data_IF_084574221073
#
_entry.id   IF_084574221073
#
_cell.length_a   1.000
_cell.length_b   1.000
_cell.length_c   1.000
_cell.angle_alpha   90.00
_cell.angle_beta   90.00
_cell.angle_gamma   90.00
#
_symmetry.space_group_name_H-M   'P 1'
#
loop_
_entity.id
_entity.type
_entity.pdbx_description
1 polymer ?
#
# COMPACT_ATOMS: atom_id res chain seq x y z
N UNK A 1 10.70 11.06 -10.79
CA UNK A 1 10.01 11.61 -9.65
C UNK A 1 10.70 10.66 -8.24
N UNK A 2 11.61 10.65 -8.26
CA UNK A 2 12.52 10.02 -7.17
C UNK A 2 13.33 10.93 -7.28
N UNK A 3 13.87 11.46 -5.59
CA UNK A 3 15.00 12.30 -4.78
C UNK A 3 15.96 11.13 -4.98
N UNK A 4 17.04 11.96 -4.51
CA UNK A 4 18.51 11.33 -4.19
C UNK A 4 18.83 10.61 -3.18
N UNK A 5 17.84 10.66 -1.67
CA UNK A 5 17.12 9.54 -0.79
C UNK A 5 16.64 8.38 -1.17
N UNK A 6 16.03 7.70 -2.69
CA UNK A 6 15.14 7.01 -2.89
C UNK A 6 13.76 7.18 -2.87
N UNK A 7 13.51 8.20 -2.51
CA UNK A 7 12.12 8.88 -1.82
C UNK A 7 11.20 9.31 -3.15
N UNK A 8 10.03 9.23 -2.97
CA UNK A 8 9.23 10.31 -3.63
C UNK A 8 8.95 11.99 -3.78
N UNK A 9 9.66 12.64 -4.40
CA UNK A 9 10.03 14.05 -4.29
C UNK A 9 8.77 14.63 -3.52
N UNK A 10 7.47 14.00 -3.55
CA UNK A 10 6.08 14.85 -2.58
C UNK A 10 6.22 14.55 -1.63
N UNK A 11 6.60 13.86 -1.10
CA UNK A 11 6.51 12.87 -0.22
C UNK A 11 7.32 13.98 1.29
N UNK A 12 5.96 14.15 1.83
CA UNK A 12 6.07 15.02 3.78
C UNK A 12 6.51 14.03 4.15
N UNK A 13 7.80 14.12 4.64
CA UNK A 13 8.46 13.03 5.55
C UNK A 13 8.05 13.32 6.93
N UNK A 14 7.69 14.58 7.17
CA UNK A 14 7.00 14.78 8.71
C UNK A 14 5.53 14.48 8.85
N UNK A 15 4.78 15.18 7.57
CA UNK A 15 3.57 14.58 7.92
C UNK A 15 2.83 13.25 7.54
N UNK A 16 3.47 12.40 6.54
CA UNK A 16 3.55 11.27 6.37
C UNK A 16 2.51 11.59 4.66
N UNK A 17 2.39 12.59 4.44
CA UNK A 17 1.35 12.97 3.40
C UNK A 17 2.20 13.22 2.04
N UNK A 18 1.27 12.90 0.87
CA UNK A 18 1.91 13.99 -0.06
C UNK A 18 1.55 15.07 -0.71
N UNK A 19 2.22 16.17 -0.90
CA UNK A 19 1.73 17.52 -1.14
C UNK A 19 1.14 17.44 -2.50
N UNK A 20 1.04 16.94 -3.47
CA UNK A 20 -0.12 16.81 -4.47
C UNK A 20 -0.64 15.67 -4.64
N UNK A 21 -2.07 15.50 -3.63
CA UNK A 21 -2.55 14.67 -3.50
C UNK A 21 -3.46 14.28 -4.00
N UNK A 22 -4.23 15.58 -4.60
CA UNK A 22 -5.45 15.68 -5.57
C UNK A 22 -4.42 15.55 -6.86
N UNK A 23 -3.61 15.82 -7.28
CA UNK A 23 -2.62 15.54 -8.62
C UNK A 23 -2.17 14.36 -8.57
N UNK A 24 -2.26 13.39 -7.92
CA UNK A 24 -0.76 12.60 -7.64
C UNK A 24 -1.39 11.58 -9.63
N UNK A 25 -0.07 11.25 -9.28
CA UNK A 25 -0.33 10.11 -10.80
C UNK A 25 -0.50 9.22 -10.69
N UNK A 26 -1.34 8.72 -11.95
CA UNK A 26 -2.21 7.35 -11.89
C UNK A 26 -1.44 5.97 -10.85
N UNK A 27 -0.33 5.66 -11.36
CA UNK A 27 0.44 4.92 -10.71
C UNK A 27 0.18 4.85 -9.12
N UNK A 28 0.21 5.97 -8.57
CA UNK A 28 0.24 6.26 -6.97
C UNK A 28 -1.16 6.49 -6.40
N UNK A 29 -2.13 6.00 -7.05
CA UNK A 29 -3.16 5.61 -6.45
C UNK A 29 -3.57 4.38 -6.04
N UNK A 30 -4.13 3.78 -5.32
CA UNK A 30 -4.16 2.57 -4.92
C UNK A 30 -6.15 2.29 -5.05
N UNK A 31 -6.86 2.29 -6.10
CA UNK A 31 -7.68 2.34 -6.60
C UNK A 31 -7.91 0.89 -6.96
N UNK A 32 -9.79 0.69 -6.73
CA UNK A 32 -9.88 -0.81 -7.87
C UNK A 32 -9.66 -0.84 -8.95
N UNK A 33 -10.30 0.67 -10.06
CA UNK A 33 -9.97 1.04 -11.46
C UNK A 33 -8.61 0.74 -11.63
N UNK A 34 -8.20 1.54 -11.55
CA UNK A 34 -6.27 1.47 -11.91
C UNK A 34 -5.71 0.19 -11.72
N UNK A 35 -6.06 -0.70 -10.69
CA UNK A 35 -5.21 -1.62 -10.47
C UNK A 35 -5.84 -2.71 -11.34
N UNK A 36 -7.28 -2.99 -11.81
CA UNK A 36 -7.71 -3.66 -12.71
C UNK A 36 -7.13 -2.95 -14.15
N UNK A 37 -7.25 -2.02 -14.62
CA UNK A 37 -6.22 -1.72 -15.74
C UNK A 37 -4.75 -1.86 -15.86
N UNK A 38 -4.04 -2.07 -14.82
CA UNK A 38 -2.35 -2.20 -14.75
C UNK A 38 -2.61 -3.36 -14.61
N UNK A 39 -3.03 -4.48 -13.66
CA UNK A 39 -2.73 -5.86 -13.25
C UNK A 39 -3.83 -6.43 -13.68
N UNK A 40 -4.82 -6.33 -14.42
CA UNK A 40 -6.31 -7.41 -15.22
C UNK A 40 -6.35 -8.00 -13.55
N UNK A 41 -6.37 -7.71 -12.58
CA UNK A 41 -6.92 -7.97 -11.11
C UNK A 41 -8.38 -7.91 -11.40
N UNK A 42 -9.87 -8.60 -10.33
CA UNK A 42 -11.00 -8.05 -10.23
C UNK A 42 -10.98 -7.37 -9.08
N UNK A 43 -12.29 -6.94 -9.42
CA UNK A 43 -12.92 -6.14 -7.85
C UNK A 43 -12.77 -6.84 -6.46
N UNK A 44 -12.98 -8.12 -6.87
CA UNK A 44 -13.07 -8.82 -5.48
C UNK A 44 -11.63 -9.60 -4.92
N UNK A 45 -10.70 -9.11 -5.99
CA UNK A 45 -9.57 -9.50 -5.49
C UNK A 45 -8.33 -8.73 -5.34
N UNK A 46 -9.27 -7.27 -5.35
CA UNK A 46 -8.49 -5.93 -5.34
C UNK A 46 -8.07 -5.93 -3.34
N UNK A 47 -8.26 -6.08 -2.48
CA UNK A 47 -7.86 -6.18 -1.28
C UNK A 47 -6.94 -7.10 -1.17
N UNK A 48 -7.23 -8.47 -1.45
CA UNK A 48 -6.11 -9.59 -1.15
C UNK A 48 -4.97 -9.48 -1.95
N UNK A 49 -4.63 -8.82 -3.53
CA UNK A 49 -3.61 -8.49 -4.18
C UNK A 49 -2.98 -7.34 -3.07
N UNK A 50 -3.65 -5.72 -3.14
CA UNK A 50 -3.20 -4.91 -2.63
C UNK A 50 -2.35 -5.24 -0.90
N UNK A 51 -2.85 -5.76 -0.57
CA UNK A 51 -2.31 -6.58 0.80
C UNK A 51 -1.18 -7.41 0.70
N UNK A 52 -1.06 -8.26 -0.24
CA UNK A 52 0.46 -9.48 -0.58
C UNK A 52 1.49 -7.81 -1.44
N UNK A 53 1.30 -7.04 -1.56
CA UNK A 53 1.93 -5.80 -2.13
C UNK A 53 2.42 -5.04 -0.85
N UNK A 54 1.68 -4.99 -0.30
CA UNK A 54 2.66 -4.17 1.41
C UNK A 54 3.17 -5.57 2.11
N UNK A 55 2.85 -6.91 1.92
CA UNK A 55 3.46 -7.62 2.75
C UNK A 55 5.03 -7.96 2.12
N UNK A 56 4.96 -7.99 0.68
CA UNK A 56 6.65 -7.51 0.03
C UNK A 56 7.15 -6.68 0.45
N UNK A 57 6.66 -5.27 0.55
CA UNK A 57 7.21 -4.25 0.64
C UNK A 57 7.70 -4.02 2.24
N UNK A 58 6.70 -4.67 2.98
CA UNK A 58 7.14 -4.48 4.51
C UNK A 58 8.99 -5.62 4.53
N UNK A 59 8.53 -6.96 4.18
CA UNK A 59 9.72 -7.75 4.04
C UNK A 59 11.11 -7.48 3.54
N UNK A 60 10.68 -6.65 2.36
CA UNK A 60 11.67 -6.21 1.56
C UNK A 60 12.51 -4.71 2.20
N UNK A 61 11.55 -4.65 3.39
CA UNK A 61 12.32 -2.92 3.97
C UNK A 61 12.75 -3.43 5.29
N UNK A 62 11.71 -4.51 6.07
CA UNK A 62 12.10 -4.23 7.36
C UNK A 62 12.36 -6.38 7.80
N UNK A 63 12.01 -7.14 6.79
CA UNK A 63 11.87 -8.58 7.02
C UNK A 63 10.96 -9.20 7.08
N UNK A 64 10.72 -10.47 7.02
CA UNK A 64 9.47 -11.30 7.24
C UNK A 64 9.25 -11.80 8.96
N UNK A 65 10.29 -11.43 9.36
CA UNK A 65 9.73 -11.63 11.34
C UNK A 65 9.85 -10.20 11.89
N UNK A 66 9.78 -9.38 10.96
CA UNK A 66 9.83 -7.71 11.83
C UNK A 66 8.28 -7.50 12.46
N UNK A 67 8.46 -6.39 13.35
CA UNK A 67 7.11 -5.98 14.37
C UNK A 67 6.14 -5.41 13.14
N UNK A 68 6.90 -4.77 12.32
CA UNK A 68 6.20 -4.38 11.31
C UNK A 68 5.12 -5.34 10.30
N UNK A 69 5.48 -6.30 10.19
CA UNK A 69 5.03 -7.45 9.94
C UNK A 69 3.79 -8.08 10.78
N UNK A 70 4.13 -8.28 12.04
CA UNK A 70 3.51 -8.71 12.99
C UNK A 70 1.98 -7.57 13.18
N UNK A 71 2.23 -6.20 13.08
CA UNK A 71 1.49 -5.57 13.17
C UNK A 71 0.92 -5.17 12.54
N UNK A 72 1.54 -5.40 10.95
CA UNK A 72 0.02 -5.49 9.63
C UNK A 72 -1.17 -6.24 9.51
N UNK A 73 -0.32 -7.74 10.07
CA UNK A 73 -1.21 -8.71 9.95
C UNK A 73 -2.25 -8.84 10.42
N UNK A 74 -1.92 -8.69 11.94
CA UNK A 74 -2.66 -8.82 12.98
C UNK A 74 -3.94 -7.31 12.80
N UNK A 75 -3.70 -6.47 12.44
CA UNK A 75 -4.78 -5.06 12.07
C UNK A 75 -5.68 -5.86 10.54
N UNK A 76 -4.63 -6.09 9.55
CA UNK A 76 -5.43 -7.13 8.24
C UNK A 76 -6.42 -8.33 8.82
N UNK A 77 -6.04 -8.78 9.58
CA UNK A 77 -7.20 -10.12 10.28
C UNK A 77 -8.55 -8.85 11.29
N UNK A 78 -8.17 -8.39 11.98
CA UNK A 78 -9.16 -7.41 12.93
C UNK A 78 -10.10 -7.25 11.89
N UNK A 79 -9.63 -6.18 10.87
CA UNK A 79 -10.45 -6.10 9.33
C UNK A 79 -11.23 -7.00 8.97
N UNK A 80 -10.59 -7.83 8.55
CA UNK A 80 -11.32 -9.15 7.64
C UNK A 80 -12.63 -9.58 8.98
N UNK A 81 -12.32 -9.58 9.99
CA UNK A 81 -13.58 -9.98 11.17
C UNK A 81 -14.46 -8.67 10.96
N UNK A 82 -14.00 -7.67 10.68
CA UNK A 82 -15.34 -6.73 10.95
C UNK A 82 -15.83 -6.92 10.00
N UNK A 83 -15.46 -7.17 8.48
CA UNK A 83 -16.29 -7.29 7.20
C UNK A 83 -17.07 -8.19 7.14
N UNK A 84 -16.87 -9.54 7.86
CA UNK A 84 -17.64 -10.27 8.12
C UNK A 84 -18.49 -10.43 8.81
N UNK A 85 -18.71 -9.62 9.71
CA UNK A 85 -20.11 -9.43 10.76
C UNK A 85 -21.15 -8.33 10.37
#
# INVERSE_FOLDING_TARGET
MIGEGGWCINFDHNTRECNIYSNRPRFCCVEPGIFQEMYSIKLEEFNDFAIECCHQQIEGVYGWQSMEMLHFDNNVRIRKAISSS
#
